data_IF_660577900064
#
_entry.id   IF_660577900064
#
_cell.length_a   1.000
_cell.length_b   1.000
_cell.length_c   1.000
_cell.angle_alpha   90.00
_cell.angle_beta   90.00
_cell.angle_gamma   90.00
#
_symmetry.space_group_name_H-M   'P 1'
#
loop_
_entity.id
_entity.type
_entity.pdbx_description
1 polymer ?
#
# COMPACT_ATOMS: atom_id res chain seq x y z
N UNK A 1 17.75 -1.90 -0.99
CA UNK A 1 16.42 -2.26 -1.75
C UNK A 1 15.11 -1.20 -2.45
N UNK A 2 15.03 -1.60 -3.56
CA UNK A 2 14.27 -0.89 -4.05
C UNK A 2 12.66 -1.85 -3.77
N UNK A 3 12.08 -0.77 -2.96
CA UNK A 3 10.72 -1.32 -2.10
C UNK A 3 9.60 -1.02 -3.01
N UNK A 4 8.60 -1.64 -3.34
CA UNK A 4 7.60 -1.72 -4.37
C UNK A 4 6.21 -2.29 -3.40
N UNK A 5 4.89 -0.67 -3.14
CA UNK A 5 3.95 -0.70 -2.95
C UNK A 5 3.13 -0.90 -3.53
N UNK A 6 2.01 -1.82 -4.44
CA UNK A 6 0.80 -2.10 -4.71
C UNK A 6 -0.42 -1.23 -4.10
N UNK A 7 -1.14 -0.25 -3.88
CA UNK A 7 -1.92 -0.23 -3.36
C UNK A 7 -3.28 -0.09 -4.18
N UNK A 8 -4.08 -0.65 -3.89
CA UNK A 8 -6.17 -0.52 -4.48
C UNK A 8 -6.74 0.17 -2.87
N UNK A 9 -7.82 1.15 -3.70
CA UNK A 9 -8.66 1.58 -2.71
C UNK A 9 -10.24 1.38 -3.15
N UNK A 10 -10.68 1.03 -2.37
CA UNK A 10 -12.60 0.81 -2.56
C UNK A 10 -13.16 2.34 -2.50
N UNK A 11 -12.37 3.06 -3.80
CA UNK A 11 -12.93 4.27 -4.06
C UNK A 11 -12.85 4.93 -5.56
N UNK A 12 -13.53 5.49 -5.63
CA UNK A 12 -12.90 6.32 -7.25
C UNK A 12 -12.93 7.78 -7.21
N UNK A 13 -13.02 8.77 -5.87
CA UNK A 13 -12.74 9.65 -5.79
C UNK A 13 -11.52 9.81 -5.56
N UNK A 14 -11.45 11.49 -6.07
CA UNK A 14 -9.72 12.18 -6.28
C UNK A 14 -9.50 12.55 -4.37
N UNK A 15 -10.24 13.10 -4.04
CA UNK A 15 -10.81 13.02 -2.00
C UNK A 15 -10.01 12.14 -1.31
N UNK A 16 -10.47 10.95 -1.90
CA UNK A 16 -10.03 9.90 -0.62
C UNK A 16 -8.94 8.82 -1.46
N UNK A 17 -8.43 9.49 -2.76
CA UNK A 17 -7.18 8.99 -2.92
C UNK A 17 -6.20 10.28 -2.33
N UNK A 18 -6.27 11.21 -2.09
CA UNK A 18 -5.60 12.26 -1.54
C UNK A 18 -5.74 11.72 -0.38
N UNK A 19 -6.58 11.77 0.68
CA UNK A 19 -6.48 11.47 1.87
C UNK A 19 -5.52 10.26 2.40
N UNK A 20 -5.44 9.09 1.52
CA UNK A 20 -5.27 7.70 1.82
C UNK A 20 -3.73 7.88 1.36
N UNK A 21 -3.14 8.89 0.28
CA UNK A 21 -2.00 8.99 -0.06
C UNK A 21 -1.65 9.99 0.65
N UNK A 22 -1.55 11.03 1.66
CA UNK A 22 -1.24 11.14 2.98
C UNK A 22 -0.62 10.85 3.99
N UNK A 23 -2.38 9.93 4.19
CA UNK A 23 -2.10 9.09 5.42
C UNK A 23 -0.41 7.89 5.26
N UNK A 24 -0.39 7.40 3.87
CA UNK A 24 0.84 6.68 3.51
C UNK A 24 1.68 7.04 3.55
N UNK A 25 2.37 8.62 3.44
CA UNK A 25 2.96 9.22 3.66
C UNK A 25 3.45 9.38 4.95
N UNK A 26 2.43 10.03 5.82
CA UNK A 26 2.42 9.95 7.42
C UNK A 26 3.10 8.90 8.15
N UNK A 27 2.63 7.65 7.27
CA UNK A 27 3.64 6.35 7.79
C UNK A 27 5.07 5.87 7.36
N UNK A 28 5.29 6.56 5.95
CA UNK A 28 6.42 6.28 5.34
C UNK A 28 6.81 7.69 4.56
N UNK A 29 7.52 8.45 4.91
CA UNK A 29 7.65 10.09 4.28
C UNK A 29 8.49 9.47 2.32
N UNK A 30 9.23 8.49 2.64
CA UNK A 30 10.02 8.47 1.59
C UNK A 30 9.96 7.36 0.66
N UNK A 31 8.39 7.04 0.42
CA UNK A 31 7.52 6.56 -0.44
C UNK A 31 7.59 7.91 -1.61
N UNK A 32 8.05 7.46 -3.25
CA UNK A 32 7.27 8.37 -4.20
C UNK A 32 5.87 7.71 -4.82
N UNK A 33 5.28 8.55 -4.55
CA UNK A 33 3.82 7.59 -5.56
C UNK A 33 3.55 8.49 -6.43
N UNK A 34 2.82 7.07 -7.36
CA UNK A 34 2.65 7.32 -8.96
C UNK A 34 1.13 7.83 -8.77
N UNK A 35 1.00 8.78 -9.86
CA UNK A 35 -0.57 8.76 -10.00
C UNK A 35 -1.42 7.49 -10.30
N UNK A 36 -2.70 7.46 -10.15
CA UNK A 36 -3.40 6.71 -10.02
C UNK A 36 -4.46 6.76 -11.11
N UNK A 37 -4.65 5.44 -11.33
CA UNK A 37 -5.48 4.67 -12.37
C UNK A 37 -7.15 4.01 -11.98
N UNK A 38 -8.00 3.52 -12.59
CA UNK A 38 -8.71 3.03 -12.52
C UNK A 38 -7.89 1.62 -12.45
N UNK A 39 -8.74 0.44 -11.37
CA UNK A 39 -8.76 -0.29 -10.88
C UNK A 39 -8.99 -1.38 -11.70
N UNK A 40 -8.43 -2.74 -11.79
CA UNK A 40 -9.39 -3.59 -12.51
C UNK A 40 -9.39 -5.25 -11.42
N UNK A 41 -9.03 -4.64 -10.03
CA UNK A 41 -9.26 -5.48 -8.88
C UNK A 41 -11.19 -5.12 -8.71
N UNK A 42 -11.57 -4.19 -8.48
CA UNK A 42 -12.70 -3.75 -7.96
C UNK A 42 -13.87 -2.53 -8.72
N UNK A 43 -14.86 -2.71 -8.48
CA UNK A 43 -15.14 -1.57 -9.44
C UNK A 43 -15.67 -0.57 -8.56
N UNK A 44 -15.69 0.63 -9.60
CA UNK A 44 -15.40 2.19 -8.68
C UNK A 44 -14.30 2.15 -7.42
N UNK A 45 -12.83 1.46 -8.19
CA UNK A 45 -11.80 1.82 -6.99
C UNK A 45 -10.80 2.21 -8.00
N UNK A 46 -9.51 2.56 -7.53
CA UNK A 46 -8.24 2.93 -7.88
C UNK A 46 -7.13 2.43 -7.35
N UNK A 47 -6.42 2.38 -7.81
CA UNK A 47 -4.79 1.78 -8.00
C UNK A 47 -3.70 2.27 -8.40
N UNK A 48 -3.29 2.46 -7.55
CA UNK A 48 -1.37 2.99 -7.54
C UNK A 48 -0.23 2.07 -6.63
N UNK A 49 0.80 3.08 -7.33
CA UNK A 49 2.18 2.25 -6.81
C UNK A 49 2.84 3.22 -6.05
N UNK A 50 3.70 2.86 -4.75
CA UNK A 50 4.43 3.73 -4.05
C UNK A 50 5.60 3.10 -3.71
N UNK A 51 6.68 3.38 -4.29
CA UNK A 51 8.34 2.98 -4.02
C UNK A 51 9.40 3.48 -3.33
N UNK A 52 10.51 3.23 -2.41
CA UNK A 52 11.33 3.52 -1.76
C UNK A 52 12.40 2.43 -1.95
N UNK A 53 13.83 3.26 -1.92
CA UNK A 53 14.91 3.02 -0.98
C UNK A 53 14.78 2.31 0.56
N UNK A 54 15.08 1.15 0.60
CA UNK A 54 14.39 0.87 2.07
C UNK A 54 15.33 -0.31 1.83
N UNK A 55 15.63 -0.77 3.43
CA UNK A 55 16.18 -2.07 4.00
C UNK A 55 15.17 -2.91 4.83
N UNK A 56 15.36 -4.27 5.23
CA UNK A 56 14.85 -5.47 5.48
C UNK A 56 14.36 -5.21 6.82
N UNK A 57 14.83 -4.35 7.44
CA UNK A 57 14.86 -4.06 9.16
C UNK A 57 13.44 -3.26 8.63
N UNK A 58 13.55 -2.22 8.35
CA UNK A 58 13.06 -1.00 7.65
C UNK A 58 11.72 -1.01 7.39
N UNK A 59 11.58 -2.49 6.05
CA UNK A 59 10.40 -2.92 5.53
C UNK A 59 9.57 -3.51 6.46
N UNK A 60 9.83 -4.07 7.25
CA UNK A 60 9.02 -4.99 8.32
C UNK A 60 8.60 -4.12 9.50
N UNK A 61 9.23 -2.68 9.88
CA UNK A 61 8.46 -1.88 10.78
C UNK A 61 7.48 -0.58 9.53
N UNK A 62 7.57 -0.68 8.20
CA UNK A 62 6.58 0.09 7.52
C UNK A 62 5.19 -0.84 7.22
N UNK A 63 5.41 -2.11 7.13
CA UNK A 63 4.55 -3.44 7.02
C UNK A 63 3.88 -3.41 8.04
N UNK A 64 4.42 -3.31 9.23
CA UNK A 64 3.57 -3.47 10.67
C UNK A 64 2.20 -2.39 10.57
N UNK A 65 2.78 -1.03 10.11
CA UNK A 65 2.05 -0.43 10.30
C UNK A 65 0.74 0.05 9.26
N UNK A 66 1.04 -0.78 8.45
CA UNK A 66 0.26 -0.69 6.58
C UNK A 66 -0.69 -1.85 7.41
N UNK A 67 -0.55 -2.80 7.68
CA UNK A 67 -1.45 -4.27 8.16
C UNK A 67 -0.98 -4.81 9.38
N UNK A 68 -1.82 -5.44 9.52
CA UNK A 68 -1.27 -6.19 10.86
C UNK A 68 -1.49 -7.92 10.50
N UNK A 69 -2.13 -8.73 8.88
CA UNK A 69 -1.65 -9.38 9.12
C UNK A 69 -1.50 -10.03 8.15
N UNK A 70 -0.10 -9.92 7.09
CA UNK A 70 0.37 -9.79 5.90
C UNK A 70 0.33 -11.34 5.55
N UNK A 71 0.23 -11.93 4.30
CA UNK A 71 0.10 -12.88 3.90
C UNK A 71 1.67 -13.36 2.67
N UNK A 72 2.54 -14.27 3.45
CA UNK A 72 3.56 -14.07 2.75
C UNK A 72 4.77 -13.67 3.39
N UNK A 73 5.87 -13.83 2.88
CA UNK A 73 7.31 -12.98 3.81
C UNK A 73 7.65 -10.97 3.60
N UNK A 74 8.27 -11.02 4.33
CA UNK A 74 8.75 -9.36 4.30
C UNK A 74 9.18 -9.07 2.98
N UNK A 75 9.35 -9.78 2.13
CA UNK A 75 10.04 -9.63 0.82
C UNK A 75 9.03 -9.94 -0.36
N UNK A 76 8.27 -10.18 -0.20
CA UNK A 76 6.90 -10.97 -1.47
C UNK A 76 5.43 -10.69 -0.35
N UNK A 77 4.58 -10.14 -0.21
CA UNK A 77 3.54 -10.19 0.76
C UNK A 77 2.70 -9.33 0.19
N UNK A 78 1.33 -9.96 0.58
CA UNK A 78 0.14 -9.56 0.07
C UNK A 78 -1.00 -9.06 1.73
N UNK A 79 -2.16 -8.06 1.47
CA UNK A 79 -2.98 -8.29 2.34
C UNK A 79 -4.48 -7.66 1.37
N UNK A 80 -5.50 -8.10 2.04
CA UNK A 80 -6.94 -7.80 1.63
C UNK A 80 -7.63 -7.39 3.09
N UNK A 81 -8.34 -5.97 2.72
CA UNK A 81 -8.94 -5.35 3.61
C UNK A 81 -9.88 -6.04 4.40
N UNK A 82 -10.44 -7.13 3.58
CA UNK A 82 -12.14 -7.48 4.16
C UNK A 82 -11.41 -8.31 5.34
N UNK A 83 -10.29 -9.30 5.94
CA UNK A 83 -9.78 -9.71 6.78
C UNK A 83 -9.24 -9.30 7.76
N UNK A 84 -8.59 -8.14 7.30
CA UNK A 84 -7.00 -7.52 8.31
C UNK A 84 -7.48 -6.25 8.27
N UNK A 85 -6.80 -5.74 9.52
CA UNK A 85 -7.04 -4.15 9.70
C UNK A 85 -6.14 -3.27 8.95
N UNK A 86 -6.23 -2.54 8.02
CA UNK A 86 -5.68 -1.53 7.08
C UNK A 86 -5.16 -0.02 7.59
N UNK A 87 -4.12 0.18 7.20
CA UNK A 87 -4.08 1.63 8.03
C UNK A 87 -4.99 2.49 7.52
N UNK A 88 -5.75 2.26 6.42
CA UNK A 88 -7.14 3.21 6.49
C UNK A 88 -7.96 2.18 6.07
N UNK A 89 -9.38 2.59 6.08
CA UNK A 89 -10.74 1.75 5.91
C UNK A 89 -10.83 1.49 4.54
N UNK A 90 -10.20 2.51 3.23
CA UNK A 90 -10.69 2.63 1.90
C UNK A 90 -9.89 1.53 1.15
N UNK A 91 -8.51 0.65 2.34
CA UNK A 91 -7.78 0.46 1.78
C UNK A 91 -8.41 -1.58 1.58
N UNK A 92 -8.20 -1.52 -0.10
CA UNK A 92 -8.87 -2.75 -0.71
C UNK A 92 -7.47 -3.96 -0.43
N UNK A 93 -6.56 -3.65 -0.73
CA UNK A 93 -5.57 -4.77 -0.98
C UNK A 93 -4.47 -3.77 -1.08
N UNK A 94 -3.00 -4.62 -0.60
CA UNK A 94 -1.74 -4.11 -0.40
C UNK A 94 -1.10 -5.61 -1.11
N UNK A 95 -0.12 -4.94 -1.94
CA UNK A 95 1.55 -5.99 -2.39
C UNK A 95 2.32 -5.36 -1.96
N UNK A 96 3.43 -6.12 -1.49
CA UNK A 96 4.57 -4.90 -1.25
C UNK A 96 5.64 -6.08 -1.66
N UNK A 97 6.85 -6.26 -2.87
CA UNK A 97 7.80 -6.74 -2.87
C UNK A 97 9.26 -5.53 -2.95
N UNK A 98 10.27 -6.78 -2.62
CA UNK A 98 11.42 -6.28 -2.20
C UNK A 98 12.36 -6.56 -3.31
N UNK A 99 13.36 -6.03 -3.88
CA UNK A 99 14.36 -5.91 -4.93
C UNK A 99 15.07 -5.93 -4.61
N UNK A 100 16.45 -6.65 -4.78
CA UNK A 100 17.85 -6.38 -4.32
C UNK A 100 18.20 -5.48 -5.83
#
# INVERSE_FOLDING_TARGET
>A
MLGTLYVVISSSKEEDYQKVKEELLEIYPDFSVSPYKESQMEKDAVEFFATCQIDKEKAQEVLDQLNNDWDGEVDDCIAYGFNTKMFDSLVYHLNFQLYD
#
